data_IF_192139760592
#
_entry.id   IF_192139760592
#
_cell.length_a   1.000
_cell.length_b   1.000
_cell.length_c   1.000
_cell.angle_alpha   90.00
_cell.angle_beta   90.00
_cell.angle_gamma   90.00
#
_symmetry.space_group_name_H-M   'P 1'
#
loop_
_entity.id
_entity.type
_entity.pdbx_description
1 polymer ?
#
# COMPACT_ATOMS: atom_id res chain seq x y z
N UNK A 1 -12.15 2.53 -7.77
CA UNK A 1 -13.01 2.91 -7.40
C UNK A 1 -12.42 4.62 -6.39
N UNK A 2 -13.02 5.70 -6.03
CA UNK A 2 -12.34 6.57 -5.33
C UNK A 2 -12.66 6.62 -4.21
N UNK A 3 -12.27 6.84 -3.06
CA UNK A 3 -12.26 6.62 -2.00
C UNK A 3 -12.12 8.12 -0.77
N UNK A 4 -12.44 8.13 0.79
CA UNK A 4 -12.04 8.88 1.31
C UNK A 4 -12.43 9.24 2.40
N UNK A 5 -11.71 9.80 3.43
CA UNK A 5 -11.97 9.79 5.15
C UNK A 5 -11.44 11.26 5.52
N UNK A 6 -12.82 11.37 6.35
CA UNK A 6 -12.29 12.51 7.00
C UNK A 6 -12.35 12.43 8.87
N UNK A 7 -11.44 12.87 10.02
CA UNK A 7 -11.66 12.11 11.09
C UNK A 7 -11.00 13.35 11.85
N UNK A 8 -11.84 13.72 12.83
CA UNK A 8 -11.42 14.94 14.01
C UNK A 8 -10.65 14.51 15.07
N UNK A 9 -9.31 14.93 14.94
CA UNK A 9 -8.44 14.54 16.25
C UNK A 9 -8.00 15.19 17.25
N UNK A 10 -7.88 14.51 18.14
CA UNK A 10 -7.49 15.71 19.80
C UNK A 10 -6.65 16.69 19.38
N UNK A 11 -5.28 16.43 18.90
CA UNK A 11 -4.35 17.22 18.10
C UNK A 11 -4.84 18.22 17.83
N UNK A 12 -5.41 18.75 17.43
CA UNK A 12 -6.00 19.77 16.41
C UNK A 12 -5.77 19.35 14.72
N UNK A 13 -6.88 19.92 14.29
CA UNK A 13 -7.30 20.10 12.75
C UNK A 13 -7.86 18.50 12.42
N UNK A 14 -8.80 17.81 11.36
CA UNK A 14 -9.08 16.72 11.04
C UNK A 14 -7.86 16.32 9.84
N UNK A 15 -7.81 14.78 10.51
CA UNK A 15 -6.94 13.59 9.56
C UNK A 15 -8.20 13.19 8.40
N UNK A 16 -7.34 14.29 7.12
CA UNK A 16 -8.01 13.34 5.81
C UNK A 16 -7.14 12.55 5.13
N UNK A 17 -7.92 11.80 4.18
CA UNK A 17 -7.35 10.77 3.56
C UNK A 17 -8.06 10.66 2.20
N UNK A 18 -7.25 10.66 1.11
CA UNK A 18 -8.18 10.49 -0.70
C UNK A 18 -6.91 9.37 -1.06
N UNK A 19 -7.96 8.11 -1.60
CA UNK A 19 -7.97 7.21 -2.13
C UNK A 19 -8.10 6.78 -3.34
N UNK A 20 -7.42 6.84 -4.68
CA UNK A 20 -7.75 6.43 -5.76
C UNK A 20 -7.36 5.08 -6.02
N UNK A 21 -7.99 3.97 -6.70
CA UNK A 21 -7.35 2.58 -6.98
C UNK A 21 -8.71 1.86 -8.33
N UNK A 22 -7.84 1.04 -8.92
CA UNK A 22 -8.43 0.88 -10.23
C UNK A 22 -7.75 -0.64 -10.25
N UNK A 23 -9.05 -1.47 -10.42
CA UNK A 23 -8.86 -2.77 -10.51
C UNK A 23 -9.18 -3.26 -12.18
N UNK A 24 -8.19 -4.14 -13.11
CA UNK A 24 -8.85 -4.34 -14.46
C UNK A 24 -8.57 -5.74 -14.06
N UNK A 25 -9.31 -6.29 -14.85
CA UNK A 25 -9.37 -8.17 -15.16
C UNK A 25 -10.17 -8.74 -14.27
N UNK A 26 -10.08 -10.02 -14.23
CA UNK A 26 -10.93 -10.71 -13.26
C UNK A 26 -10.96 -11.45 -12.02
N UNK A 27 -11.29 -11.97 -11.00
CA UNK A 27 -10.87 -12.67 -9.91
C UNK A 27 -9.54 -13.33 -9.69
N UNK A 28 -9.48 -14.27 -10.71
CA UNK A 28 -8.10 -15.05 -11.05
C UNK A 28 -7.02 -14.04 -11.72
N UNK A 29 -7.40 -13.14 -12.59
CA UNK A 29 -6.45 -12.60 -13.47
C UNK A 29 -6.63 -11.08 -13.45
N UNK A 30 -6.11 -10.51 -12.38
CA UNK A 30 -6.00 -8.86 -11.92
C UNK A 30 -5.14 -8.12 -11.96
N UNK A 31 -5.40 -6.77 -12.45
CA UNK A 31 -3.79 -5.45 -12.06
C UNK A 31 -5.05 -4.76 -11.07
N UNK A 32 -3.98 -4.46 -10.06
CA UNK A 32 -4.56 -3.47 -9.03
C UNK A 32 -3.33 -2.44 -8.84
N UNK A 33 -3.99 -1.22 -9.53
CA UNK A 33 -3.13 -0.18 -9.09
C UNK A 33 -3.79 0.87 -8.47
N UNK A 34 -3.28 1.65 -7.15
CA UNK A 34 -3.89 2.92 -6.55
C UNK A 34 -2.76 3.97 -6.17
N UNK A 35 -3.57 5.21 -5.75
CA UNK A 35 -2.75 6.03 -4.89
C UNK A 35 -3.82 6.88 -4.30
N UNK A 36 -2.99 7.54 -2.84
CA UNK A 36 -3.67 7.95 -1.58
C UNK A 36 -2.64 9.19 -1.36
N UNK A 37 -3.05 10.27 -0.89
CA UNK A 37 -3.04 11.69 -0.01
C UNK A 37 -3.81 11.20 0.95
N UNK A 38 -2.79 11.44 2.04
CA UNK A 38 -3.38 11.60 3.93
C UNK A 38 -2.26 12.67 4.55
N UNK A 39 -3.03 13.39 5.35
CA UNK A 39 -2.53 14.30 6.02
C UNK A 39 -3.39 15.18 6.80
N UNK A 40 -3.27 15.63 8.04
CA UNK A 40 -4.09 16.91 8.72
C UNK A 40 -4.01 18.03 8.36
N UNK A 41 -5.46 18.67 8.44
CA UNK A 41 -6.18 19.92 7.86
C UNK A 41 -5.02 21.31 8.64
N UNK A 42 -5.01 20.60 9.97
CA UNK A 42 -4.24 21.88 10.62
C UNK A 42 -2.97 22.04 10.28
N UNK A 43 -1.84 20.84 10.80
CA UNK A 43 -0.90 20.70 10.89
C UNK A 43 0.06 19.67 10.60
N UNK A 44 1.41 19.62 9.63
CA UNK A 44 2.06 18.89 9.03
C UNK A 44 1.94 18.32 7.75
N UNK A 45 3.15 17.05 7.37
CA UNK A 45 3.21 16.56 5.88
C UNK A 45 2.59 16.05 5.56
N UNK A 46 1.56 16.07 4.48
CA UNK A 46 1.08 15.38 3.45
C UNK A 46 1.75 14.34 2.86
N UNK A 47 0.99 12.58 3.47
CA UNK A 47 2.11 11.64 3.30
C UNK A 47 1.23 11.26 1.86
N UNK A 48 1.60 10.92 0.72
CA UNK A 48 1.62 10.21 -0.39
C UNK A 48 1.99 8.64 -0.70
N UNK A 49 1.26 7.91 -1.35
CA UNK A 49 1.61 7.04 -1.81
C UNK A 49 0.99 6.05 -2.97
N UNK A 50 1.36 5.08 -3.76
CA UNK A 50 1.18 4.10 -4.84
C UNK A 50 1.56 2.90 -4.26
N UNK A 51 0.27 2.32 -5.18
CA UNK A 51 0.71 0.92 -4.62
C UNK A 51 0.31 0.39 -6.66
N UNK A 52 0.40 -0.80 -6.59
CA UNK A 52 0.79 -1.48 -7.95
C UNK A 52 0.55 -3.17 -7.45
N UNK A 53 -0.73 -4.06 -7.87
CA UNK A 53 -0.23 -5.46 -6.98
C UNK A 53 -1.24 -6.07 -8.79
N UNK A 54 -0.59 -7.60 -8.59
CA UNK A 54 -0.41 -8.51 -9.59
C UNK A 54 -1.15 -9.98 -9.27
N UNK A 55 -2.74 -10.48 -9.70
CA UNK A 55 -2.53 -11.37 -8.82
C UNK A 55 -3.06 -12.50 -10.46
N UNK A 56 -2.41 -13.42 -10.33
CA UNK A 56 -2.97 -14.82 -11.47
C UNK A 56 -2.90 -16.11 -10.68
N UNK A 57 -3.80 -16.34 -10.71
CA UNK A 57 -4.44 -17.84 -10.40
C UNK A 57 -3.88 -18.33 -8.50
N UNK A 58 -3.56 -17.55 -7.89
CA UNK A 58 -3.03 -18.00 -6.45
C UNK A 58 -1.13 -17.61 -6.43
N UNK A 59 -0.90 -17.14 -7.74
CA UNK A 59 0.29 -16.12 -7.53
C UNK A 59 -0.19 -14.73 -7.72
N UNK A 60 0.61 -13.90 -6.75
CA UNK A 60 0.57 -12.00 -6.88
C UNK A 60 1.80 -11.97 -6.50
N UNK A 61 2.40 -9.99 -6.92
CA UNK A 61 3.13 -9.52 -6.64
C UNK A 61 2.24 -8.21 -5.88
N UNK A 62 2.91 -7.60 -5.08
CA UNK A 62 2.77 -6.24 -5.29
C UNK A 62 3.47 -5.44 -4.83
N UNK A 63 3.99 -4.33 -5.22
CA UNK A 63 4.59 -2.89 -5.25
C UNK A 63 3.73 -2.03 -4.37
N UNK A 64 4.65 -1.30 -3.48
CA UNK A 64 3.81 -0.44 -2.74
C UNK A 64 4.67 0.79 -2.18
N UNK A 65 4.59 2.20 -2.63
CA UNK A 65 5.57 3.17 -2.30
C UNK A 65 5.02 4.12 -1.68
N UNK A 66 5.51 4.70 -0.14
CA UNK A 66 4.98 6.22 0.32
C UNK A 66 5.76 6.85 0.67
N UNK A 67 5.80 7.87 0.90
CA UNK A 67 6.28 9.40 0.71
C UNK A 67 5.69 10.00 1.88
N UNK A 68 6.67 10.70 2.98
CA UNK A 68 6.22 11.14 4.08
C UNK A 68 7.52 12.71 4.15
N UNK A 69 6.96 13.96 3.33
CA UNK A 69 8.15 14.80 3.44
C UNK A 69 8.82 14.64 4.85
N UNK A 70 10.37 15.27 4.74
CA UNK A 70 11.25 15.27 6.29
C UNK A 70 10.75 13.87 7.61
N UNK A 71 9.88 12.95 7.01
CA UNK A 71 9.91 11.71 7.85
C UNK A 71 10.48 10.60 7.64
N UNK A 72 10.11 10.10 6.34
CA UNK A 72 10.12 8.87 5.96
C UNK A 72 9.95 8.68 4.40
N UNK A 73 10.53 7.50 3.46
CA UNK A 73 10.53 6.80 2.22
C UNK A 73 9.97 5.53 3.07
N UNK A 74 9.34 4.82 2.43
CA UNK A 74 9.03 3.49 2.36
C UNK A 74 8.92 2.50 1.35
N UNK A 75 9.36 1.84 0.87
CA UNK A 75 9.19 1.06 -0.29
C UNK A 75 8.92 -0.37 0.39
N UNK A 76 7.87 -1.02 -0.43
CA UNK A 76 7.75 -2.63 -0.05
C UNK A 76 7.08 -3.23 -1.16
N UNK A 77 7.81 -4.29 -0.80
CA UNK A 77 7.67 -5.42 -2.33
C UNK A 77 7.24 -6.62 -1.74
N UNK A 78 5.98 -7.38 -2.27
CA UNK A 78 5.51 -8.59 -1.93
C UNK A 78 5.03 -9.43 -2.91
N UNK A 79 5.50 -10.85 -2.97
CA UNK A 79 5.10 -11.60 -3.64
C UNK A 79 4.56 -12.81 -2.33
N UNK A 80 3.56 -13.47 -3.22
CA UNK A 80 2.63 -14.10 -2.71
C UNK A 80 2.14 -15.76 -4.02
N UNK A 81 2.61 -16.74 -3.31
CA UNK A 81 2.29 -18.34 -3.94
C UNK A 81 1.47 -19.19 -3.48
N UNK A 82 0.50 -19.49 -3.83
CA UNK A 82 -0.15 -20.64 -3.72
C UNK A 82 0.48 -21.29 -3.85
N UNK A 83 0.89 -22.11 -3.31
CA UNK A 83 1.49 -23.80 -3.45
C UNK A 83 0.70 -24.93 -3.15
N UNK A 84 -0.42 -24.96 -2.67
CA UNK A 84 -1.49 -25.95 -2.98
C UNK A 84 -2.74 -25.61 -2.67
N UNK A 85 -3.86 -25.92 -3.92
CA UNK A 85 -5.36 -25.50 -3.22
C UNK A 85 -6.11 -26.07 -4.06
N UNK A 86 -7.01 -27.31 -3.18
CA UNK A 86 -8.03 -28.05 -3.36
C UNK A 86 -9.65 -27.31 -3.06
N UNK A 87 -9.89 -26.29 -3.34
CA UNK A 87 -10.79 -25.80 -2.71
C UNK A 87 -11.31 -25.87 -1.60
N UNK A 88 -11.08 -26.72 -0.89
CA UNK A 88 -11.04 -26.64 0.88
C UNK A 88 -10.03 -26.54 1.72
N UNK A 89 -8.78 -26.46 0.94
CA UNK A 89 -7.28 -26.46 1.66
C UNK A 89 -6.47 -25.66 0.83
N UNK A 90 -6.16 -24.51 1.48
CA UNK A 90 -4.78 -23.26 0.57
C UNK A 90 -3.45 -23.81 1.66
N UNK A 91 -2.66 -24.10 0.66
CA UNK A 91 -1.19 -23.74 1.31
C UNK A 91 -0.22 -22.47 0.49
N UNK A 92 -0.52 -21.28 0.93
CA UNK A 92 0.19 -20.04 0.79
C UNK A 92 1.34 -19.64 1.14
N UNK A 93 2.19 -19.17 0.28
CA UNK A 93 4.00 -18.87 0.88
C UNK A 93 3.54 -17.63 0.39
N UNK A 94 3.93 -16.97 1.26
CA UNK A 94 3.87 -14.80 1.25
C UNK A 94 5.50 -14.48 1.42
N UNK A 95 6.08 -13.74 1.15
CA UNK A 95 7.47 -13.25 1.03
C UNK A 95 7.44 -11.67 1.25
N UNK A 96 7.68 -10.65 1.65
CA UNK A 96 7.94 -9.28 1.45
C UNK A 96 9.48 -9.01 1.75
N UNK A 97 9.77 -7.74 1.12
CA UNK A 97 10.67 -7.23 1.72
C UNK A 97 10.43 -5.18 1.99
N UNK A 98 10.65 -4.93 2.72
CA UNK A 98 10.15 -3.76 3.03
C UNK A 98 11.75 -2.74 2.96
N UNK A 99 12.18 -1.65 2.22
CA UNK A 99 13.12 -0.51 2.41
C UNK A 99 12.31 0.49 2.82
N UNK A 100 12.85 1.03 4.45
CA UNK A 100 12.48 1.91 5.07
C UNK A 100 13.76 3.18 4.84
N UNK A 101 13.33 4.03 4.22
CA UNK A 101 14.41 5.48 3.92
C UNK A 101 13.88 5.86 4.79
N UNK A 102 14.98 6.77 6.09
CA UNK A 102 14.54 7.82 6.47
C UNK A 102 15.16 9.09 6.11
N UNK A 103 14.29 10.57 6.06
CA UNK A 103 14.64 11.58 5.86
C UNK A 103 16.27 12.10 5.66
N UNK A 104 17.03 11.27 6.70
CA UNK A 104 18.23 11.52 7.53
C UNK A 104 19.57 10.56 6.64
N UNK A 105 19.05 9.63 5.09
CA UNK A 105 19.64 9.44 4.54
C UNK A 105 20.39 7.85 4.89
N UNK A 106 19.73 7.69 6.19
CA UNK A 106 20.37 6.23 7.01
C UNK A 106 19.16 5.22 5.97
N UNK A 107 20.07 4.28 5.58
CA UNK A 107 18.89 2.67 4.99
C UNK A 107 19.24 1.84 5.93
N UNK A 108 18.51 1.15 6.35
CA UNK A 108 18.32 -0.18 7.27
C UNK A 108 18.08 -1.62 6.08
N UNK A 109 20.07 -2.05 5.92
CA UNK A 109 19.51 -3.38 5.06
C UNK A 109 19.64 -4.33 5.62
#
# INVERSE_FOLDING_TARGET
GVGGSLASNPRGGADARLDIAKAIGDPNHNLVAGAFAAGNTDRGPITTGGSLAYNNNGFGAALSKTHTPGVRDTFTQSVNANLFNNGQHSVDANAFKSQNTLANGFKFD
#
